data_IF_043182723748
#
_entry.id   IF_043182723748
#
_cell.length_a   1.000
_cell.length_b   1.000
_cell.length_c   1.000
_cell.angle_alpha   90.00
_cell.angle_beta   90.00
_cell.angle_gamma   90.00
#
_symmetry.space_group_name_H-M   'P 1'
#
loop_
_entity.id
_entity.type
_entity.pdbx_description
1 polymer ?
#
# COMPACT_ATOMS: atom_id res chain seq x y z
N UNK A 1 6.87 -20.75 -18.43
CA UNK A 1 5.59 -20.06 -18.04
C UNK A 1 5.02 -21.07 -16.95
N UNK A 2 5.24 -22.05 -16.92
CA UNK A 2 4.31 -23.16 -15.81
C UNK A 2 5.41 -23.32 -14.46
N UNK A 3 7.03 -23.38 -14.55
CA UNK A 3 7.86 -23.67 -13.72
C UNK A 3 8.23 -22.73 -12.84
N UNK A 4 7.45 -20.90 -13.19
CA UNK A 4 7.58 -20.14 -12.33
C UNK A 4 6.36 -19.70 -11.64
N UNK A 5 5.70 -20.99 -11.75
CA UNK A 5 4.41 -20.08 -11.56
C UNK A 5 3.75 -20.52 -9.76
N UNK A 6 4.81 -21.30 -9.36
CA UNK A 6 4.31 -21.54 -8.45
C UNK A 6 4.83 -20.95 -7.09
N UNK A 7 6.49 -20.45 -7.61
CA UNK A 7 7.09 -19.45 -6.97
C UNK A 7 6.23 -17.52 -7.18
N UNK A 8 5.95 -17.58 -8.48
CA UNK A 8 4.89 -16.60 -8.41
C UNK A 8 3.84 -16.25 -7.44
N UNK A 9 2.92 -17.07 -7.43
CA UNK A 9 1.92 -17.40 -6.76
C UNK A 9 2.49 -17.05 -4.93
N UNK A 10 3.35 -17.58 -4.85
CA UNK A 10 4.23 -18.23 -3.08
C UNK A 10 4.48 -16.80 -3.05
N UNK A 11 5.06 -15.64 -3.78
CA UNK A 11 5.79 -14.97 -3.21
C UNK A 11 4.84 -13.78 -3.55
N UNK A 12 3.62 -13.45 -4.16
CA UNK A 12 2.97 -12.90 -4.11
C UNK A 12 1.74 -13.31 -2.60
N UNK A 13 1.71 -14.69 -2.46
CA UNK A 13 1.14 -15.02 -1.26
C UNK A 13 1.88 -14.30 0.38
N UNK A 14 3.28 -14.53 -0.38
CA UNK A 14 4.16 -14.01 0.50
C UNK A 14 3.84 -12.90 1.27
N UNK A 15 4.24 -11.89 0.35
CA UNK A 15 3.75 -10.19 -0.22
C UNK A 15 2.36 -10.25 1.28
N UNK A 16 1.15 -10.55 0.50
CA UNK A 16 -0.11 -10.31 1.23
C UNK A 16 -0.08 -10.75 2.27
N UNK A 17 0.54 -11.56 2.87
CA UNK A 17 0.32 -12.10 4.17
C UNK A 17 1.09 -10.97 5.46
N UNK A 18 1.90 -10.32 4.59
CA UNK A 18 2.55 -9.48 5.58
C UNK A 18 2.12 -8.87 6.33
N UNK A 19 0.66 -8.36 5.43
CA UNK A 19 -0.60 -7.32 6.01
C UNK A 19 -1.12 -7.44 7.14
N UNK A 20 -0.75 -9.15 7.32
CA UNK A 20 -1.10 -9.83 8.24
C UNK A 20 -0.53 -9.99 9.87
N UNK A 21 1.20 -10.31 9.37
CA UNK A 21 1.87 -10.04 10.01
C UNK A 21 1.98 -8.61 11.36
N UNK A 22 1.75 -7.57 10.29
CA UNK A 22 1.54 -6.13 10.78
C UNK A 22 1.13 -6.04 11.99
N UNK A 23 -0.20 -6.67 11.42
CA UNK A 23 -1.63 -6.55 12.43
C UNK A 23 -0.74 -7.38 14.03
N UNK A 24 -0.66 -8.63 13.56
CA UNK A 24 0.16 -8.85 14.82
C UNK A 24 0.93 -8.29 15.37
N UNK A 25 2.00 -7.73 14.90
CA UNK A 25 2.97 -6.83 15.93
C UNK A 25 2.25 -5.80 16.35
N UNK A 26 1.06 -5.45 15.57
CA UNK A 26 0.05 -3.52 16.10
C UNK A 26 -0.10 -4.27 17.79
N UNK A 27 -0.29 -5.76 17.92
CA UNK A 27 -0.86 -6.24 19.21
C UNK A 27 0.09 -6.15 20.35
N UNK A 28 1.54 -6.86 19.89
CA UNK A 28 2.42 -6.73 20.95
C UNK A 28 3.58 -5.55 21.28
N UNK A 29 3.36 -4.59 20.49
CA UNK A 29 3.49 -3.50 20.71
C UNK A 29 2.44 -2.64 21.80
N UNK A 30 2.86 -2.11 22.69
CA UNK A 30 1.97 -1.76 24.28
C UNK A 30 1.14 -0.57 23.20
N UNK A 31 -0.57 -0.82 23.20
CA UNK A 31 -1.18 0.08 22.23
C UNK A 31 -1.60 1.41 22.95
N UNK A 32 -0.38 2.05 23.27
CA UNK A 32 -0.68 3.57 23.83
C UNK A 32 0.81 4.38 23.48
N UNK A 33 1.33 3.99 23.00
CA UNK A 33 3.00 4.74 22.10
C UNK A 33 2.58 5.19 20.97
N UNK A 34 1.84 6.80 21.00
CA UNK A 34 1.94 7.58 20.26
C UNK A 34 3.24 8.09 19.24
N UNK A 35 4.13 8.07 19.71
CA UNK A 35 5.36 7.83 19.21
C UNK A 35 5.95 6.91 18.02
N UNK A 36 5.20 5.93 18.55
CA UNK A 36 5.69 4.42 17.50
C UNK A 36 4.91 4.36 16.55
N UNK A 37 3.44 4.88 16.48
CA UNK A 37 2.32 5.00 15.65
C UNK A 37 3.17 6.03 15.02
N UNK A 38 3.28 7.06 15.47
CA UNK A 38 3.70 8.34 14.56
C UNK A 38 5.03 7.67 13.66
N UNK A 39 6.01 6.98 13.72
CA UNK A 39 7.23 7.17 13.31
C UNK A 39 6.50 5.80 12.29
N UNK A 40 5.55 4.73 12.64
CA UNK A 40 4.82 3.69 11.95
C UNK A 40 4.58 4.47 10.47
N UNK A 41 3.38 5.15 10.72
CA UNK A 41 2.89 5.82 9.84
C UNK A 41 4.04 6.87 9.04
N UNK A 42 4.75 7.50 9.43
CA UNK A 42 5.71 8.39 8.56
C UNK A 42 6.43 7.37 7.80
N UNK A 43 7.19 6.08 8.16
CA UNK A 43 7.74 4.85 7.36
C UNK A 43 6.86 4.39 6.25
N UNK A 44 5.55 3.99 6.85
CA UNK A 44 4.74 3.66 5.76
C UNK A 44 4.82 5.18 4.47
N UNK A 45 4.76 6.04 4.64
CA UNK A 45 4.52 7.10 3.80
C UNK A 45 5.82 7.15 3.16
N UNK A 46 6.98 7.16 3.65
CA UNK A 46 8.29 6.96 3.65
C UNK A 46 8.41 5.82 2.36
N UNK A 47 8.25 4.34 2.57
CA UNK A 47 8.19 3.51 1.84
C UNK A 47 7.69 3.82 0.42
N UNK A 48 6.24 3.94 0.61
CA UNK A 48 5.09 4.26 -0.49
C UNK A 48 5.56 5.11 -1.39
N UNK A 49 6.36 6.45 -1.30
CA UNK A 49 6.85 7.39 -1.60
C UNK A 49 7.79 7.13 -2.50
N UNK A 50 9.04 6.24 -1.87
CA UNK A 50 9.99 5.75 -2.64
C UNK A 50 9.54 5.08 -3.69
N UNK A 51 9.12 3.64 -3.08
CA UNK A 51 8.64 2.85 -4.48
C UNK A 51 7.78 2.99 -5.20
N UNK A 52 6.79 3.72 -4.78
CA UNK A 52 6.16 4.44 -6.40
C UNK A 52 6.59 5.81 -7.23
N UNK A 53 8.18 6.61 -6.55
CA UNK A 53 8.97 7.31 -7.56
C UNK A 53 10.13 6.57 -7.92
N UNK A 54 10.44 5.37 -7.50
CA UNK A 54 11.97 5.24 -7.96
C UNK A 54 11.61 3.40 -9.02
N UNK A 55 10.65 3.27 -8.76
CA UNK A 55 10.05 1.00 -8.97
C UNK A 55 8.86 1.61 -9.82
N UNK A 56 7.62 1.75 -9.52
CA UNK A 56 6.95 1.47 -10.02
C UNK A 56 6.37 2.67 -11.41
N UNK A 57 6.65 4.07 -10.77
CA UNK A 57 6.28 5.19 -11.80
C UNK A 57 7.68 4.74 -12.97
N UNK A 58 8.72 4.58 -12.78
CA UNK A 58 9.75 3.83 -13.75
C UNK A 58 9.27 2.46 -14.86
N UNK A 59 9.00 1.22 -14.08
CA UNK A 59 7.95 0.48 -14.87
C UNK A 59 6.78 1.03 -15.64
N UNK A 60 6.49 1.81 -15.26
CA UNK A 60 4.96 2.21 -16.05
C UNK A 60 5.56 2.51 -17.55
N UNK A 61 6.79 3.29 -16.86
CA UNK A 61 6.95 4.28 -18.46
C UNK A 61 7.95 2.85 -19.06
N UNK A 62 8.90 2.33 -18.69
CA UNK A 62 9.52 1.73 -19.39
C UNK A 62 8.34 0.82 -20.27
N UNK A 63 6.99 0.40 -19.86
CA UNK A 63 6.08 -0.26 -20.75
C UNK A 63 5.18 0.51 -21.01
N UNK A 64 5.24 1.69 -20.87
CA UNK A 64 4.26 2.67 -22.26
C UNK A 64 5.17 3.05 -23.39
N UNK A 65 6.91 3.24 -23.31
CA UNK A 65 7.22 3.22 -24.11
C UNK A 65 7.87 2.37 -24.47
N UNK A 66 7.71 1.02 -24.28
CA UNK A 66 7.50 -0.25 -25.27
C UNK A 66 6.24 -0.66 -26.34
N UNK A 67 5.17 -0.17 -25.62
CA UNK A 67 3.82 0.21 -26.37
C UNK A 67 3.75 1.00 -27.06
N UNK A 68 4.23 2.28 -27.12
CA UNK A 68 4.52 2.99 -28.13
C UNK A 68 5.64 3.59 -28.45
N UNK A 69 6.00 4.56 -28.09
CA UNK A 69 7.45 5.33 -28.13
C UNK A 69 8.01 6.32 -27.41
N UNK A 70 9.29 6.55 -27.60
CA UNK A 70 9.64 7.65 -26.12
C UNK A 70 9.17 8.51 -25.57
N UNK A 71 8.29 9.57 -26.95
CA UNK A 71 8.01 10.74 -26.02
C UNK A 71 6.28 10.21 -25.98
N UNK A 72 5.98 9.67 -26.80
CA UNK A 72 4.11 9.36 -26.27
C UNK A 72 4.34 8.70 -24.83
N UNK A 73 5.35 7.66 -25.13
CA UNK A 73 5.06 6.84 -23.63
C UNK A 73 5.44 7.75 -22.71
N UNK A 74 6.58 8.57 -22.24
CA UNK A 74 6.38 9.02 -21.67
C UNK A 74 5.52 10.59 -21.20
N UNK A 75 4.56 10.85 -21.72
CA UNK A 75 3.21 11.87 -21.42
C UNK A 75 2.16 10.95 -21.27
N UNK A 76 1.98 9.27 -21.58
CA UNK A 76 1.11 8.64 -20.92
C UNK A 76 1.32 8.70 -19.74
N UNK A 77 2.92 8.21 -19.16
CA UNK A 77 2.98 7.72 -17.72
C UNK A 77 2.84 9.07 -17.11
N UNK A 78 3.03 10.38 -17.07
CA UNK A 78 3.15 11.13 -16.31
C UNK A 78 1.56 11.84 -16.57
N UNK A 79 0.80 11.52 -17.65
CA UNK A 79 -0.95 11.79 -17.85
C UNK A 79 -1.28 10.22 -16.92
N UNK A 80 -0.86 9.26 -16.74
CA UNK A 80 -1.32 8.50 -15.86
C UNK A 80 -1.17 8.80 -14.54
N UNK A 81 -0.39 8.62 -13.85
CA UNK A 81 0.02 8.97 -12.71
C UNK A 81 -0.39 10.82 -12.09
N UNK A 82 -0.60 11.61 -12.98
CA UNK A 82 -1.27 12.78 -12.16
C UNK A 82 -3.01 12.37 -12.53
N UNK A 83 -3.63 11.43 -13.48
CA UNK A 83 -4.34 11.22 -13.41
C UNK A 83 -4.87 9.87 -12.27
N UNK A 84 -4.21 9.09 -11.63
CA UNK A 84 -4.29 8.50 -10.68
C UNK A 84 -4.29 9.04 -9.42
N UNK A 85 -3.24 10.33 -9.31
CA UNK A 85 -3.84 11.66 -8.04
C UNK A 85 -5.20 12.07 -8.09
N UNK A 86 -5.78 12.51 -9.52
CA UNK A 86 -6.59 13.24 -9.41
C UNK A 86 -8.02 12.12 -9.71
N UNK A 87 -8.08 10.98 -9.48
CA UNK A 87 -8.99 10.12 -9.82
C UNK A 87 -9.34 9.46 -8.41
N UNK A 88 -8.14 9.55 -7.20
CA UNK A 88 -8.83 9.39 -5.69
C UNK A 88 -8.77 10.59 -5.08
N UNK A 89 -8.36 11.92 -5.39
CA UNK A 89 -8.89 12.90 -4.91
C UNK A 89 -10.58 13.11 -5.16
N UNK A 90 -10.80 12.96 -6.23
CA UNK A 90 -11.93 12.84 -6.50
C UNK A 90 -12.94 11.83 -5.76
N UNK A 91 -12.10 10.67 -5.95
CA UNK A 91 -12.93 9.68 -4.80
C UNK A 91 -12.82 10.28 -3.08
N UNK A 92 -11.89 10.69 -2.49
CA UNK A 92 -11.98 11.06 -1.47
C UNK A 92 -12.73 12.26 -1.07
N UNK A 93 -12.80 13.85 -1.99
CA UNK A 93 -14.15 14.42 -1.77
C UNK A 93 -15.12 14.08 -2.24
N UNK A 94 -15.84 13.02 -2.71
CA UNK A 94 -16.95 12.11 -2.67
C UNK A 94 -17.31 11.35 -1.34
N UNK A 95 -16.42 10.80 -0.67
CA UNK A 95 -16.60 10.31 0.43
C UNK A 95 -17.10 11.51 1.83
N UNK A 96 -18.10 11.60 2.27
CA UNK A 96 -18.81 12.40 4.04
C UNK A 96 -17.71 12.52 4.42
N UNK A 97 -17.14 13.56 5.00
CA UNK A 97 -16.34 14.41 5.77
C UNK A 97 -16.36 13.34 7.61
N UNK A 98 -17.61 12.96 7.93
CA UNK A 98 -17.69 12.02 8.92
C UNK A 98 -17.79 10.74 8.37
N UNK A 99 -17.23 9.92 7.37
CA UNK A 99 -17.09 8.84 6.50
C UNK A 99 -15.63 8.51 5.93
N UNK A 100 -14.86 9.79 6.21
CA UNK A 100 -13.84 9.81 5.30
C UNK A 100 -12.80 9.27 6.29
N UNK A 101 -12.00 8.10 5.42
CA UNK A 101 -10.68 7.23 6.29
C UNK A 101 -10.09 8.17 6.37
N UNK A 102 -9.43 9.06 5.50
CA UNK A 102 -9.02 10.11 5.80
C UNK A 102 -8.93 11.36 6.29
N UNK A 103 -9.83 11.56 7.43
CA UNK A 103 -10.30 12.25 8.52
C UNK A 103 -9.51 11.55 9.56
N UNK A 104 -8.48 11.99 10.06
CA UNK A 104 -7.79 11.70 11.49
C UNK A 104 -8.85 11.89 13.02
N UNK A 105 -8.99 11.21 13.67
CA UNK A 105 -9.08 11.30 15.14
C UNK A 105 -7.54 11.52 15.67
N UNK A 106 -7.56 12.09 16.90
CA UNK A 106 -6.40 12.57 18.32
C UNK A 106 -6.76 11.21 19.10
N UNK A 107 -5.28 10.12 19.18
CA UNK A 107 -5.26 9.37 20.13
C UNK A 107 -5.60 9.50 21.61
N UNK A 108 -6.06 10.85 22.08
CA UNK A 108 -6.63 11.13 23.01
C UNK A 108 -8.36 11.66 23.03
N UNK A 109 -8.43 11.32 21.48
CA UNK A 109 -10.25 11.27 21.20
C UNK A 109 -10.75 9.65 21.10
N UNK A 110 -9.40 8.94 21.63
CA UNK A 110 -9.74 7.54 21.27
C UNK A 110 -10.13 6.83 22.76
N UNK A 111 -9.57 7.70 23.94
CA UNK A 111 -10.11 7.07 25.12
C UNK A 111 -11.39 7.18 25.67
N UNK A 112 -12.29 8.45 25.12
CA UNK A 112 -13.62 8.02 25.33
C UNK A 112 -14.36 7.27 24.68
N UNK A 113 -14.40 6.07 25.44
CA UNK A 113 -15.49 4.62 25.20
C UNK A 113 -15.22 4.06 23.98
N UNK A 114 -15.29 2.25 24.17
CA UNK A 114 -14.14 1.42 23.51
C UNK A 114 -16.09 1.32 22.45
N UNK A 115 -16.71 2.15 22.23
CA UNK A 115 -17.76 1.94 21.22
C UNK A 115 -17.46 3.73 19.93
N UNK A 116 -16.03 3.96 19.88
CA UNK A 116 -16.32 5.18 18.80
C UNK A 116 -16.48 4.83 17.40
N UNK A 117 -17.52 5.00 16.96
CA UNK A 117 -18.46 4.23 15.58
C UNK A 117 -17.41 4.73 14.35
N UNK A 118 -16.84 5.87 14.59
CA UNK A 118 -16.15 6.90 13.66
C UNK A 118 -14.51 6.06 13.56
N UNK A 119 -13.92 5.58 14.76
CA UNK A 119 -12.90 4.69 14.55
C UNK A 119 -13.14 3.44 14.08
N UNK A 120 -14.16 2.71 13.89
CA UNK A 120 -14.40 1.18 13.66
C UNK A 120 -14.88 1.91 11.90
N UNK A 121 -15.17 2.65 11.33
CA UNK A 121 -15.68 3.46 10.00
C UNK A 121 -13.88 3.46 9.63
N UNK A 122 -13.09 4.42 9.83
CA UNK A 122 -11.74 4.51 9.44
C UNK A 122 -11.07 3.46 9.39
N UNK A 123 -10.88 2.57 10.46
CA UNK A 123 -10.26 1.00 10.30
C UNK A 123 -10.90 0.19 8.78
N UNK A 124 -12.30 0.17 9.00
CA UNK A 124 -13.04 -0.63 8.01
C UNK A 124 -12.31 0.02 6.68
N UNK A 125 -12.46 1.15 6.48
CA UNK A 125 -12.70 1.82 5.00
C UNK A 125 -10.85 2.33 4.43
N UNK A 126 -10.13 2.06 5.71
CA UNK A 126 -8.75 1.46 5.31
C UNK A 126 -8.36 0.50 5.31
N UNK A 127 -9.19 -0.73 5.57
CA UNK A 127 -8.88 -1.96 4.90
C UNK A 127 -9.37 -2.37 3.83
N UNK A 128 -10.71 -1.57 3.25
CA UNK A 128 -10.82 -1.28 1.76
C UNK A 128 -9.84 -1.07 0.96
N UNK A 129 -9.81 0.35 1.11
CA UNK A 129 -8.61 1.08 0.07
C UNK A 129 -7.72 0.31 0.23
N UNK A 130 -6.75 -0.15 1.36
CA UNK A 130 -5.51 -1.49 1.40
C UNK A 130 -6.19 -2.36 0.12
N UNK A 131 -7.15 -3.51 0.63
CA UNK A 131 -7.79 -4.35 -0.36
C UNK A 131 -7.75 -3.38 -1.79
N UNK A 132 -8.01 -2.80 -2.46
CA UNK A 132 -8.03 -1.87 -3.56
C UNK A 132 -7.02 -1.69 -4.25
N UNK A 133 -5.18 -1.44 -3.37
CA UNK A 133 -4.29 -1.24 -4.15
C UNK A 133 -3.33 -2.50 -3.65
N UNK A 134 -3.66 -2.97 -2.50
CA UNK A 134 -2.52 -4.77 -2.96
C UNK A 134 -3.29 -5.26 -4.03
N UNK A 135 -3.96 -4.70 -4.28
CA UNK A 135 -4.88 -5.88 -5.77
C UNK A 135 -4.17 -5.67 -6.97
N UNK A 136 -4.01 -4.57 -8.06
CA UNK A 136 -3.06 -4.40 -8.21
C UNK A 136 -1.23 -4.63 -8.31
N UNK A 137 -0.81 -4.70 -6.89
CA UNK A 137 0.11 -5.18 -6.54
C UNK A 137 0.56 -6.66 -6.72
N UNK A 138 -0.50 -7.15 -6.50
CA UNK A 138 -0.63 -9.16 -6.50
C UNK A 138 -0.51 -9.21 -8.28
N UNK A 139 -1.16 -8.44 -8.66
CA UNK A 139 -1.15 -8.26 -10.19
C UNK A 139 0.55 -8.32 -11.05
N UNK A 140 0.79 -7.19 -10.16
CA UNK A 140 2.21 -6.65 -10.31
C UNK A 140 3.53 -7.34 -10.11
N UNK A 141 3.55 -8.29 -9.04
CA UNK A 141 4.18 -9.14 -8.19
C UNK A 141 3.67 -10.70 -8.69
N UNK A 142 2.72 -11.05 -9.57
CA UNK A 142 2.88 -12.72 -9.66
C UNK A 142 3.31 -12.18 -11.33
N UNK A 143 2.73 -11.36 -12.36
CA UNK A 143 3.33 -10.73 -13.43
C UNK A 143 4.74 -10.85 -13.59
N UNK A 144 5.31 -9.78 -12.69
CA UNK A 144 7.02 -9.59 -12.83
C UNK A 144 7.98 -11.19 -12.43
N UNK A 145 7.38 -11.71 -10.87
CA UNK A 145 7.97 -13.27 -10.97
C UNK A 145 7.78 -14.19 -11.87
N UNK A 146 6.68 -14.04 -13.02
CA UNK A 146 6.65 -15.02 -14.01
C UNK A 146 7.70 -14.45 -15.26
N UNK A 147 7.99 -13.68 -15.38
CA UNK A 147 8.96 -12.49 -16.37
C UNK A 147 10.23 -13.13 -16.10
N UNK A 148 10.74 -12.58 -14.66
CA UNK A 148 11.67 -12.71 -13.74
C UNK A 148 11.92 -13.13 -12.70
N UNK A 149 11.99 -14.11 -11.92
CA UNK A 149 11.91 -14.60 -10.72
C UNK A 149 12.80 -14.11 -9.94
N UNK A 150 13.99 -13.13 -9.97
CA UNK A 150 14.96 -12.38 -9.45
C UNK A 150 14.33 -11.33 -9.29
N UNK A 151 13.67 -10.64 -10.17
CA UNK A 151 12.69 -9.12 -10.00
C UNK A 151 11.67 -9.38 -9.04
N UNK A 152 11.01 -10.54 -9.45
CA UNK A 152 9.88 -10.92 -8.73
C UNK A 152 10.68 -10.92 -7.57
N UNK A 153 10.85 -11.54 -6.93
CA UNK A 153 11.31 -11.80 -5.16
C UNK A 153 11.85 -10.29 -5.21
N UNK A 154 12.47 -9.36 -5.53
CA UNK A 154 12.83 -8.39 -5.22
C UNK A 154 11.25 -7.26 -5.04
N UNK A 155 10.74 -7.55 -6.06
CA UNK A 155 9.45 -6.59 -5.80
C UNK A 155 8.44 -7.38 -4.32
N UNK A 156 8.25 -8.96 -4.71
CA UNK A 156 7.88 -9.44 -3.19
C UNK A 156 8.40 -8.79 -1.58
N UNK A 157 9.76 -8.92 -1.70
CA UNK A 157 10.35 -8.68 -0.52
C UNK A 157 10.50 -6.93 -0.55
N UNK A 158 9.91 -6.21 -0.96
CA UNK A 158 10.00 -4.90 -1.43
C UNK A 158 8.23 -5.10 -0.49
N UNK A 159 7.38 -5.17 -1.54
CA UNK A 159 5.79 -5.23 -0.88
C UNK A 159 5.50 -6.03 0.45
N UNK A 160 6.27 -7.15 0.79
CA UNK A 160 6.08 -7.18 2.09
C UNK A 160 6.62 -6.32 2.96
N UNK A 161 7.71 -5.61 3.03
CA UNK A 161 8.38 -4.48 3.95
C UNK A 161 7.20 -3.63 4.13
N UNK A 162 6.50 -2.90 2.77
CA UNK A 162 5.23 -2.07 3.47
C UNK A 162 3.81 -2.07 3.37
N UNK A 163 3.53 -3.76 3.18
CA UNK A 163 2.13 -4.38 3.87
C UNK A 163 2.45 -4.32 5.24
N UNK A 164 3.89 -4.82 6.12
CA UNK A 164 3.73 -4.38 7.30
C UNK A 164 3.21 -3.39 8.04
N UNK A 165 3.43 -2.11 7.98
CA UNK A 165 2.82 -0.68 8.16
C UNK A 165 1.45 -0.60 7.67
N UNK A 166 0.62 -1.08 6.77
CA UNK A 166 -0.15 -1.29 6.13
C UNK A 166 -1.03 -1.98 7.33
N UNK A 167 -0.77 -2.99 7.79
CA UNK A 167 -1.71 -3.64 8.65
C UNK A 167 -1.62 -3.39 10.12
N UNK A 168 -0.59 -2.33 10.24
CA UNK A 168 -0.95 -1.54 11.50
C UNK A 168 -1.94 -0.97 11.38
N UNK A 169 -1.65 0.10 10.48
CA UNK A 169 -2.63 1.45 10.11
C UNK A 169 -4.48 0.51 9.88
N UNK A 170 -4.47 -0.60 9.58
CA UNK A 170 -5.75 -1.35 9.56
C UNK A 170 -5.87 -1.65 11.03
N UNK A 171 -4.96 -2.32 11.61
CA UNK A 171 -5.67 -2.76 13.09
C UNK A 171 -5.68 -2.43 14.27
N UNK A 172 -4.94 -1.33 14.36
CA UNK A 172 -4.96 -0.50 15.26
C UNK A 172 -6.10 0.52 15.60
N UNK A 173 -6.99 1.29 15.02
CA UNK A 173 -8.14 1.69 14.53
C UNK A 173 -9.15 1.11 15.26
N UNK A 174 -9.23 -0.57 14.33
CA UNK A 174 -10.42 -1.59 14.54
C UNK A 174 -10.57 -1.48 15.90
N UNK A 175 -8.84 -2.13 16.75
CA UNK A 175 -8.97 -2.63 17.77
C UNK A 175 -9.23 -1.71 18.93
N UNK A 176 -8.93 -0.64 18.74
CA UNK A 176 -9.55 0.77 19.89
C UNK A 176 -10.64 0.80 19.47
N UNK A 177 -11.36 0.67 18.26
CA UNK A 177 -12.85 1.06 18.44
C UNK A 177 -13.72 -0.23 18.77
N UNK A 178 -13.05 -1.02 19.18
CA UNK A 178 -14.12 -2.64 19.17
C UNK A 178 -13.90 -3.51 20.48
N UNK A 179 -12.70 -2.81 20.97
CA UNK A 179 -11.84 -3.87 21.71
C UNK A 179 -11.26 -5.30 21.50
N UNK A 180 -11.59 -5.57 20.16
CA UNK A 180 -11.89 -6.87 19.53
C UNK A 180 -10.66 -7.19 18.59
N UNK A 181 -9.34 -7.86 19.51
CA UNK A 181 -8.27 -7.81 18.46
C UNK A 181 -8.42 -9.09 17.23
N UNK A 182 -9.39 -9.81 16.92
CA UNK A 182 -9.65 -10.80 16.32
C UNK A 182 -10.67 -9.89 15.09
N UNK A 183 -11.27 -9.15 15.47
CA UNK A 183 -12.29 -8.17 14.35
C UNK A 183 -10.74 -7.58 13.37
N UNK A 184 -10.09 -6.90 14.13
CA UNK A 184 -8.88 -5.91 13.85
C UNK A 184 -8.31 -6.44 12.72
N UNK A 185 -7.56 -7.80 13.46
CA UNK A 185 -6.72 -8.46 12.62
C UNK A 185 -7.42 -9.16 11.54
N UNK A 186 -8.74 -9.52 11.62
CA UNK A 186 -9.67 -10.21 10.18
C UNK A 186 -9.53 -9.35 9.23
N UNK A 187 -9.90 -8.18 9.55
CA UNK A 187 -10.02 -7.19 8.47
C UNK A 187 -8.56 -7.06 8.23
N UNK A 188 -7.52 -6.60 8.49
CA UNK A 188 -5.95 -6.37 7.82
C UNK A 188 -5.67 -7.09 7.01
N UNK A 189 -5.96 -8.51 7.68
CA UNK A 189 -5.31 -10.00 7.22
C UNK A 189 -6.71 -10.19 5.50
N UNK A 190 -7.41 -9.51 5.75
CA UNK A 190 -8.67 -9.83 4.45
C UNK A 190 -7.81 -8.53 3.64
N UNK A 191 -7.48 -7.88 4.11
CA UNK A 191 -7.04 -6.48 3.03
C UNK A 191 -5.66 -7.26 2.05
N UNK A 192 -4.64 -7.75 2.76
CA UNK A 192 -3.73 -8.29 2.67
C UNK A 192 -4.09 -9.48 1.62
N UNK A 193 -5.08 -10.52 1.98
CA UNK A 193 -5.72 -11.26 0.83
C UNK A 193 -5.87 -11.24 -0.82
N UNK A 194 -5.90 -9.58 -0.98
CA UNK A 194 -6.60 -9.23 -1.83
C UNK A 194 -4.97 -9.11 -3.19
N UNK A 195 -3.11 -9.34 -2.48
CA UNK A 195 -2.76 -9.32 -3.97
C UNK A 195 -2.79 -10.95 -3.85
N UNK A 196 -2.68 -12.36 -3.29
CA UNK A 196 -2.83 -13.79 -3.82
C UNK A 196 -4.16 -13.35 -4.66
N UNK A 197 -5.40 -12.88 -4.76
CA UNK A 197 -6.80 -12.79 -5.64
C UNK A 197 -6.24 -11.80 -6.51
N UNK A 198 -5.60 -11.08 -6.39
CA UNK A 198 -4.73 -10.42 -7.79
C UNK A 198 -4.16 -10.95 -8.72
N UNK A 199 -3.40 -12.07 -8.06
CA UNK A 199 -2.42 -12.92 -8.64
C UNK A 199 -3.04 -13.96 -9.41
N UNK A 200 -4.19 -14.25 -8.50
CA UNK A 200 -5.22 -15.47 -9.38
C UNK A 200 -6.09 -15.06 -10.59
N UNK A 201 -6.44 -13.57 -10.23
CA UNK A 201 -7.25 -12.85 -11.22
C UNK A 201 -6.42 -12.70 -13.08
N UNK A 202 -5.04 -12.24 -12.37
CA UNK A 202 -3.85 -12.31 -13.31
C UNK A 202 -3.55 -13.35 -14.10
N UNK A 203 -3.81 -14.57 -13.08
CA UNK A 203 -3.59 -15.47 -14.28
C UNK A 203 -4.72 -15.86 -14.93
N UNK A 204 -5.87 -16.14 -14.50
CA UNK A 204 -7.21 -17.24 -14.74
C UNK A 204 -7.59 -15.96 -15.83
N UNK A 205 -7.55 -14.69 -15.93
CA UNK A 205 -8.43 -13.64 -16.52
C UNK A 205 -7.48 -12.64 -17.04
N UNK A 206 -6.63 -12.37 -16.95
CA UNK A 206 -6.24 -10.79 -17.91
C UNK A 206 -4.80 -11.18 -17.87
N UNK A 207 -4.08 -12.45 -18.15
CA UNK A 207 -3.08 -12.35 -18.90
C UNK A 207 -3.19 -12.53 -20.58
N UNK A 208 -4.36 -12.68 -20.80
CA UNK A 208 -4.46 -12.68 -22.38
C UNK A 208 -4.77 -11.30 -22.61
N UNK A 209 -5.22 -10.13 -21.87
CA UNK A 209 -5.25 -8.74 -21.80
C UNK A 209 -4.26 -7.69 -20.83
N UNK A 210 -3.47 -8.20 -20.67
CA UNK A 210 -1.93 -7.32 -20.11
C UNK A 210 -1.26 -7.23 -21.18
N UNK A 211 -1.71 -6.25 -21.87
CA UNK A 211 -0.61 -5.24 -22.97
C UNK A 211 0.18 -4.52 -21.83
N UNK A 212 1.59 -4.22 -22.47
CA UNK A 212 2.26 -3.24 -22.06
C UNK A 212 1.87 -1.79 -21.63
N UNK A 213 1.11 -1.52 -22.71
CA UNK A 213 -0.38 -0.60 -22.46
C UNK A 213 -1.40 -0.47 -21.21
N UNK A 214 -1.63 -1.40 -21.18
CA UNK A 214 -2.67 -1.40 -19.99
C UNK A 214 -2.13 -1.91 -18.98
N UNK A 215 -0.61 -2.54 -18.55
CA UNK A 215 0.30 -2.64 -17.79
C UNK A 215 0.48 -1.21 -17.33
N UNK A 216 1.31 -0.30 -18.08
CA UNK A 216 1.56 0.90 -18.08
C UNK A 216 0.83 1.97 -17.73
N UNK A 217 0.02 1.81 -17.83
CA UNK A 217 -1.48 2.68 -17.50
C UNK A 217 -1.93 2.50 -16.14
N UNK A 218 -2.06 1.21 -16.03
CA UNK A 218 -2.28 0.86 -14.17
C UNK A 218 -1.16 1.39 -13.24
N UNK A 219 0.22 1.38 -13.97
CA UNK A 219 1.04 1.33 -12.87
C UNK A 219 1.06 2.64 -12.57
N UNK A 220 1.08 3.50 -13.52
CA UNK A 220 0.98 5.02 -13.76
C UNK A 220 -0.24 5.35 -12.79
N UNK A 221 -1.20 5.07 -12.77
CA UNK A 221 -2.25 5.41 -11.91
C UNK A 221 -2.14 4.97 -10.53
N UNK A 222 -1.53 3.99 -10.61
CA UNK A 222 -1.26 3.01 -8.90
C UNK A 222 -0.44 4.08 -8.36
N UNK A 223 1.20 4.61 -9.01
CA UNK A 223 2.19 5.48 -8.41
C UNK A 223 1.88 6.55 -7.76
N UNK A 224 0.40 7.18 -9.01
CA UNK A 224 0.42 8.49 -8.68
C UNK A 224 -0.81 8.22 -7.29
N UNK A 225 -1.55 7.26 -7.67
CA UNK A 225 -2.93 6.98 -6.05
C UNK A 225 -1.67 7.08 -4.91
N UNK A 226 -0.86 6.08 -4.63
CA UNK A 226 -0.02 5.95 -3.74
C UNK A 226 0.58 7.21 -2.79
N UNK A 227 1.25 8.14 -3.80
CA UNK A 227 1.63 9.25 -3.55
C UNK A 227 0.87 9.90 -3.07
N UNK A 228 -0.35 10.60 -3.28
CA UNK A 228 -1.38 11.35 -3.00
C UNK A 228 -1.97 10.59 -1.52
N UNK A 229 -2.17 9.24 -1.37
CA UNK A 229 -2.41 8.52 -0.19
C UNK A 229 -1.30 8.77 1.10
N UNK A 230 -0.26 8.92 0.51
CA UNK A 230 1.29 9.21 1.32
C UNK A 230 0.91 10.54 1.49
N UNK A 231 1.05 11.43 1.02
CA UNK A 231 0.89 12.78 1.25
C UNK A 231 -0.26 13.27 2.07
N UNK A 232 -1.44 13.27 2.23
CA UNK A 232 -2.48 13.41 1.94
C UNK A 232 -3.39 12.90 3.51
N UNK A 233 -2.55 11.61 3.85
CA UNK A 233 -3.04 10.88 4.86
C UNK A 233 -2.18 10.29 5.82
N UNK A 234 -1.02 9.40 5.24
CA UNK A 234 0.19 9.10 6.07
C UNK A 234 0.45 9.84 6.75
N UNK A 235 1.40 10.80 6.00
CA UNK A 235 2.22 11.66 6.63
C UNK A 235 1.50 12.68 7.77
N UNK A 236 0.28 13.56 7.29
CA UNK A 236 -0.60 14.39 8.27
C UNK A 236 -1.12 13.07 9.18
N UNK A 237 -1.08 12.27 9.15
CA UNK A 237 -1.62 11.09 10.65
C UNK A 237 -0.17 10.54 11.16
N UNK A 238 1.06 11.21 10.55
CA UNK A 238 1.90 10.54 11.27
C UNK A 238 1.92 11.87 12.48
N UNK A 239 2.29 13.26 11.89
CA UNK A 239 2.53 14.57 12.37
C UNK A 239 1.46 14.64 13.72
N UNK A 240 -0.02 14.36 13.24
CA UNK A 240 -0.75 14.47 14.69
C UNK A 240 -1.14 13.70 15.81
N UNK A 241 -0.26 12.39 15.77
CA UNK A 241 0.52 12.01 16.88
C UNK A 241 2.18 11.89 17.56
N UNK A 242 2.88 13.09 16.72
CA UNK A 242 3.90 13.68 17.29
C UNK A 242 4.18 14.60 16.76
N UNK A 243 4.05 15.77 17.24
CA UNK A 243 3.91 17.31 16.94
C UNK A 243 5.89 17.46 16.73
N UNK A 244 6.83 16.37 16.83
CA UNK A 244 8.36 16.67 16.40
C UNK A 244 8.89 16.55 15.00
N UNK A 245 9.97 15.83 15.11
CA UNK A 245 10.62 15.18 13.72
C UNK A 245 10.41 14.01 13.95
N UNK A 246 9.82 13.19 14.81
CA UNK A 246 9.41 11.41 14.58
C UNK A 246 9.07 11.15 13.06
N UNK A 247 7.79 11.59 13.14
CA UNK A 247 7.28 11.45 11.54
C UNK A 247 8.08 11.41 10.46
N UNK A 248 8.95 12.45 10.71
CA UNK A 248 9.80 12.72 9.70
C UNK A 248 11.21 11.69 9.29
N UNK A 249 11.44 11.52 10.15
CA UNK A 249 12.40 10.20 10.80
C UNK A 249 11.78 9.06 10.31
N UNK A 250 10.50 8.55 10.48
CA UNK A 250 9.96 7.72 9.70
C UNK A 250 10.05 7.81 8.50
N UNK A 251 9.74 8.83 7.89
CA UNK A 251 9.79 8.89 6.47
C UNK A 251 10.88 8.52 5.55
N UNK A 252 11.81 9.43 6.37
CA UNK A 252 13.31 9.41 5.85
C UNK A 252 14.00 7.88 6.09
N UNK A 253 13.00 7.02 7.25
CA UNK A 253 14.13 5.71 7.57
C UNK A 253 13.53 4.79 6.50
N UNK A 254 12.03 4.87 6.09
CA UNK A 254 10.82 3.97 5.33
C UNK A 254 11.67 4.27 3.75
N UNK A 255 11.61 5.49 3.52
CA UNK A 255 12.94 5.69 2.27
C UNK A 255 14.19 5.11 1.74
N UNK A 256 14.99 4.96 3.07
CA UNK A 256 16.37 4.51 2.93
C UNK A 256 15.95 2.89 3.06
N UNK A 257 14.98 2.41 3.81
CA UNK A 257 15.01 0.83 4.02
C UNK A 257 14.71 0.22 2.49
N UNK A 258 13.34 1.47 2.11
CA UNK A 258 13.16 0.88 0.38
C UNK A 258 14.07 1.19 -0.61
N UNK A 259 14.86 1.74 -0.30
CA UNK A 259 16.68 2.18 -1.43
C UNK A 259 17.36 1.07 -1.33
N UNK A 260 17.32 0.52 0.26
CA UNK A 260 18.53 -0.58 0.30
C UNK A 260 17.65 -1.55 -0.28
N UNK A 261 16.62 -2.09 0.16
CA UNK A 261 15.58 -3.18 -0.50
C UNK A 261 15.76 -3.21 -1.99
N UNK A 262 15.40 -2.22 -2.49
CA UNK A 262 15.93 -1.99 -4.25
C UNK A 262 17.07 -2.40 -4.33
N UNK A 263 18.81 -2.30 -3.91
CA UNK A 263 20.04 -2.42 -4.59
C UNK A 263 20.01 -3.39 -4.21
N UNK A 264 19.38 -4.33 -2.79
CA UNK A 264 19.44 -5.71 -2.52
C UNK A 264 19.70 -6.83 -3.65
N UNK A 265 18.95 -5.75 -4.90
CA UNK A 265 18.51 -6.78 -6.35
C UNK A 265 18.82 -6.40 -7.36
N UNK A 266 19.62 -5.49 -7.40
CA UNK A 266 20.52 -5.22 -8.40
C UNK A 266 21.75 -6.09 -8.64
#
# INVERSE_FOLDING_TARGET
>A
MTENLLLAFGLTLMAGLATGIGSLLAFVTTTTNTKFLSFTLGFSAGVMIYVSMVEIFFKAQEALIGATDEVTGNWLTVAGFFGGMILIALIDKLIPKQSNPHELKKVEDMEKSPKNPDLLKMGTFTAVAIAIHNFPEGIATFTSALQDPGLGLAIAVAIAIHNIPEGIAVSVPVYYATGNRKKAFKLSFLSGLSEPIGALVAFLVLMPYLTDMLFGIIFAGVAGIMIFISLDELLPAAKKYDETHLPIYGVMAGMAVMALSLLLFI
#
